data_IF_575740167977
#
_entry.id   IF_575740167977
#
_cell.length_a   1.000
_cell.length_b   1.000
_cell.length_c   1.000
_cell.angle_alpha   90.00
_cell.angle_beta   90.00
_cell.angle_gamma   90.00
#
_symmetry.space_group_name_H-M   'P 1'
#
loop_
_entity.id
_entity.type
_entity.pdbx_description
1 polymer ?
#
# COMPACT_ATOMS: atom_id res chain seq x y z
N UNK A 1 -5.49 -0.53 -3.69
CA UNK A 1 -5.73 -1.66 -2.92
C UNK A 1 -4.13 -1.90 -2.53
N UNK A 2 -3.92 -2.34 -0.88
CA UNK A 2 -2.93 -2.90 -0.12
C UNK A 2 -2.93 -4.02 -0.11
N UNK A 3 -1.78 -4.70 -0.19
CA UNK A 3 -1.66 -6.19 -0.53
C UNK A 3 -0.63 -6.80 0.85
N UNK A 4 -1.19 -7.62 1.63
CA UNK A 4 0.04 -8.23 2.82
C UNK A 4 -0.26 -9.83 2.68
N UNK A 5 0.87 -10.40 3.55
CA UNK A 5 0.57 -12.06 3.14
C UNK A 5 1.94 -12.15 3.09
N UNK A 6 2.39 -13.10 2.60
CA UNK A 6 3.91 -13.93 1.78
C UNK A 6 3.79 -13.84 0.62
N UNK A 7 4.27 -13.04 -0.16
CA UNK A 7 4.46 -12.67 -1.61
C UNK A 7 5.88 -12.48 -2.23
N UNK A 8 5.94 -13.26 -2.87
CA UNK A 8 7.46 -13.15 -3.61
C UNK A 8 7.83 -12.17 -4.08
N UNK A 9 9.18 -12.16 -4.18
CA UNK A 9 9.70 -10.38 -4.59
C UNK A 9 9.55 -9.94 -5.86
N UNK A 10 9.88 -11.20 -6.63
CA UNK A 10 9.71 -11.02 -8.22
C UNK A 10 8.19 -10.62 -8.61
N UNK A 11 7.40 -10.81 -8.01
CA UNK A 11 5.77 -10.54 -8.05
C UNK A 11 5.65 -9.05 -8.08
N UNK A 12 6.42 -8.15 -7.15
CA UNK A 12 6.08 -6.91 -6.84
C UNK A 12 5.80 -5.87 -7.72
N UNK A 13 6.54 -6.17 -8.68
CA UNK A 13 6.63 -5.07 -9.83
C UNK A 13 5.18 -5.28 -10.70
N UNK A 14 4.60 -6.45 -10.62
CA UNK A 14 4.25 -6.72 -11.32
C UNK A 14 2.80 -6.30 -10.75
N UNK A 15 2.45 -7.02 -9.49
CA UNK A 15 1.06 -5.78 -8.65
C UNK A 15 1.32 -4.40 -8.26
N UNK A 16 2.27 -3.78 -8.25
CA UNK A 16 2.24 -2.38 -8.65
C UNK A 16 1.45 -1.61 -9.77
N UNK A 17 2.15 -2.68 -11.29
CA UNK A 17 1.49 -2.14 -11.98
C UNK A 17 0.11 -2.22 -12.08
N UNK A 18 0.15 -3.71 -11.79
CA UNK A 18 -1.71 -3.63 -11.30
C UNK A 18 -2.35 -2.74 -10.32
N UNK A 19 -2.13 -1.89 -10.05
CA UNK A 19 -2.93 -0.75 -8.89
C UNK A 19 -2.77 -1.28 -7.56
N UNK A 20 -1.88 -2.35 -7.25
CA UNK A 20 -1.17 -2.76 -5.97
C UNK A 20 -0.72 -1.06 -5.58
N UNK A 21 -1.07 -0.39 -4.61
CA UNK A 21 -0.70 1.05 -3.77
C UNK A 21 0.51 0.87 -2.33
N UNK A 22 0.24 -0.59 -2.00
CA UNK A 22 1.50 -0.95 -0.62
C UNK A 22 1.67 -2.03 -0.91
N UNK A 23 2.85 -3.06 -0.25
CA UNK A 23 2.75 -4.30 -0.12
C UNK A 23 3.31 -4.42 1.58
N UNK A 24 2.25 -4.85 2.33
CA UNK A 24 2.98 -5.12 3.42
C UNK A 24 3.72 -6.93 3.89
N UNK A 25 4.49 -7.20 3.69
CA UNK A 25 4.90 -8.13 3.95
C UNK A 25 5.30 -9.19 5.27
N UNK A 26 5.53 -10.46 5.71
CA UNK A 26 5.62 -10.65 6.62
C UNK A 26 6.93 -10.31 8.03
N UNK A 27 6.23 -10.12 8.97
CA UNK A 27 7.36 -9.05 9.76
C UNK A 27 7.37 -7.63 9.57
N UNK A 28 6.59 -7.22 8.74
CA UNK A 28 6.15 -5.45 8.67
C UNK A 28 5.93 -4.69 10.16
N UNK A 29 5.84 -3.87 10.78
CA UNK A 29 5.73 -3.55 11.94
C UNK A 29 4.82 -2.92 11.78
N UNK A 30 3.70 -3.29 12.29
CA UNK A 30 1.88 -2.87 12.32
C UNK A 30 2.25 -1.17 12.25
N UNK A 31 2.56 -0.79 13.87
CA UNK A 31 2.29 0.97 13.56
C UNK A 31 2.81 1.69 12.52
N UNK A 32 4.22 1.45 11.68
CA UNK A 32 4.18 1.99 10.84
C UNK A 32 3.74 1.41 9.43
N UNK A 33 3.32 0.42 9.30
CA UNK A 33 1.95 -0.17 8.31
C UNK A 33 0.68 0.60 8.46
N UNK A 34 -0.11 0.94 9.74
CA UNK A 34 -1.05 1.65 9.54
C UNK A 34 -0.65 3.41 9.38
N UNK A 35 0.88 4.02 9.77
CA UNK A 35 1.08 5.47 9.38
C UNK A 35 0.84 5.58 7.82
N UNK A 36 1.25 4.16 7.10
CA UNK A 36 1.67 4.35 5.97
C UNK A 36 0.81 4.06 5.01
N UNK A 37 -0.31 3.40 5.34
CA UNK A 37 -1.83 3.05 4.84
C UNK A 37 -2.72 4.68 5.49
N UNK A 38 -2.91 4.89 6.24
CA UNK A 38 -3.46 6.23 6.05
C UNK A 38 -3.02 7.55 5.62
N UNK A 39 -1.49 7.68 5.69
CA UNK A 39 -1.21 8.77 4.72
C UNK A 39 -1.46 8.20 3.04
N UNK A 40 -1.82 7.40 2.83
CA UNK A 40 -2.03 7.00 1.13
C UNK A 40 -3.13 7.55 1.25
N UNK A 41 -4.65 7.03 2.38
CA UNK A 41 -5.78 7.32 2.01
C UNK A 41 -6.09 8.93 2.41
N UNK A 42 -5.61 9.49 3.02
CA UNK A 42 -5.60 10.96 3.30
C UNK A 42 -5.32 12.02 2.35
N UNK A 43 -3.97 11.28 1.58
CA UNK A 43 -3.26 11.77 0.53
C UNK A 43 -4.59 11.56 -0.78
N UNK A 44 -4.68 10.51 -0.82
CA UNK A 44 -6.01 9.84 -2.46
C UNK A 44 -7.13 10.76 -2.06
N UNK A 45 -7.82 11.00 -0.47
CA UNK A 45 -9.34 11.94 -0.02
C UNK A 45 -9.36 13.36 -0.36
N UNK A 46 -7.94 13.88 -0.68
CA UNK A 46 -7.35 15.31 -0.61
C UNK A 46 -7.36 15.68 -2.45
N UNK A 47 -6.83 15.10 -2.99
CA UNK A 47 -6.59 14.43 -4.44
C UNK A 47 -8.42 14.50 -5.22
N UNK A 48 -9.10 14.00 -4.39
CA UNK A 48 -10.60 13.51 -4.71
C UNK A 48 -11.35 14.94 -4.76
N UNK A 49 -11.13 15.81 -3.35
CA UNK A 49 -11.59 16.74 -2.60
C UNK A 49 -11.18 18.06 -3.55
N UNK A 50 -10.11 17.96 -4.90
CA UNK A 50 -9.51 18.96 -5.04
C UNK A 50 -9.87 19.20 -6.68
N UNK A 51 -10.50 17.63 -7.10
CA UNK A 51 -11.14 17.75 -8.83
C UNK A 51 -12.63 17.66 -8.34
#
# INVERSE_FOLDING_TARGET
>A
VCIGGVIPVQDYDNLYEHGAVAIFAPGTNIPEAGIKLLTLLIARAKEEAAG
#
